data_IF_016469896673
#
_entry.id   IF_016469896673
#
_cell.length_a   1.000
_cell.length_b   1.000
_cell.length_c   1.000
_cell.angle_alpha   90.00
_cell.angle_beta   90.00
_cell.angle_gamma   90.00
#
_symmetry.space_group_name_H-M   'P 1'
#
loop_
_entity.id
_entity.type
_entity.pdbx_description
1 polymer ?
#
# COMPACT_ATOMS: atom_id res chain seq x y z
N UNK A 1 -45.35 -15.77 -26.56
CA UNK A 1 -44.95 -15.16 -25.31
C UNK A 1 -43.16 -15.18 -25.43
N UNK A 2 -42.70 -13.80 -24.54
CA UNK A 2 -41.47 -13.57 -24.24
C UNK A 2 -40.17 -13.60 -24.73
N UNK A 3 -39.82 -13.16 -25.94
CA UNK A 3 -38.74 -13.14 -26.06
C UNK A 3 -37.24 -12.13 -24.92
N UNK A 4 -36.65 -13.07 -24.14
CA UNK A 4 -35.75 -12.13 -22.96
C UNK A 4 -34.49 -11.51 -23.69
N UNK A 5 -34.52 -10.41 -24.01
CA UNK A 5 -33.25 -9.54 -24.31
C UNK A 5 -32.28 -9.78 -23.21
N UNK A 6 -31.68 -9.98 -23.04
CA UNK A 6 -30.66 -10.05 -21.85
C UNK A 6 -29.59 -8.45 -22.45
N UNK A 7 -29.62 -7.24 -21.87
CA UNK A 7 -28.54 -6.28 -22.05
C UNK A 7 -27.79 -6.12 -21.59
N UNK A 8 -26.59 -6.66 -22.63
CA UNK A 8 -25.19 -6.47 -21.88
C UNK A 8 -24.60 -5.34 -21.48
N UNK A 9 -24.23 -5.38 -20.69
CA UNK A 9 -23.68 -3.91 -20.12
C UNK A 9 -22.72 -4.22 -20.50
N UNK A 10 -22.30 -3.11 -21.53
CA UNK A 10 -20.76 -2.59 -21.79
C UNK A 10 -19.78 -2.37 -20.98
N UNK A 11 -18.91 -3.06 -20.44
CA UNK A 11 -17.67 -2.83 -19.13
C UNK A 11 -16.33 -1.83 -20.50
N UNK A 12 -16.07 -0.79 -19.75
CA UNK A 12 -14.88 0.03 -20.18
C UNK A 12 -14.15 -0.49 -19.63
N UNK A 13 -12.97 0.20 -20.07
CA UNK A 13 -11.47 -0.01 -19.78
C UNK A 13 -11.48 1.13 -18.73
N UNK A 14 -10.91 1.10 -17.36
CA UNK A 14 -10.64 1.68 -16.54
C UNK A 14 -9.96 3.29 -16.75
N UNK A 15 -9.44 3.48 -17.72
CA UNK A 15 -9.04 4.88 -18.22
C UNK A 15 -9.77 5.23 -19.02
N UNK A 16 -11.19 4.84 -19.40
CA UNK A 16 -12.44 5.86 -19.86
C UNK A 16 -13.08 6.72 -18.60
N UNK A 17 -12.40 6.49 -17.23
CA UNK A 17 -13.02 7.32 -15.98
C UNK A 17 -12.44 8.85 -15.92
N UNK A 18 -13.15 9.80 -16.39
CA UNK A 18 -12.74 11.16 -16.58
C UNK A 18 -12.53 11.45 -14.79
N UNK A 19 -11.62 12.10 -14.33
CA UNK A 19 -12.16 12.82 -13.17
C UNK A 19 -12.50 14.37 -13.58
N UNK A 20 -14.09 14.46 -13.74
CA UNK A 20 -14.87 15.27 -13.47
C UNK A 20 -14.83 16.08 -12.26
N UNK A 21 -13.88 16.96 -11.60
CA UNK A 21 -14.69 18.41 -10.53
C UNK A 21 -13.73 18.99 -10.52
N UNK A 22 -13.46 20.20 -11.27
CA UNK A 22 -12.78 21.28 -10.93
C UNK A 22 -13.99 22.41 -10.79
N UNK A 23 -14.57 22.53 -9.68
CA UNK A 23 -15.40 23.19 -9.38
C UNK A 23 -14.94 24.42 -8.81
N UNK A 24 -15.01 25.73 -9.62
CA UNK A 24 -14.31 27.32 -9.48
C UNK A 24 -15.31 27.59 -8.60
N UNK A 25 -15.61 28.39 -7.09
CA UNK A 25 -16.44 29.23 -6.14
C UNK A 25 -16.05 30.32 -6.76
N UNK A 26 -17.23 31.14 -7.18
CA UNK A 26 -17.28 32.78 -7.26
C UNK A 26 -19.06 33.01 -7.04
N UNK A 27 -19.09 33.53 -5.93
CA UNK A 27 -20.55 34.10 -5.24
C UNK A 27 -20.83 35.43 -5.30
N UNK A 28 -21.75 36.36 -4.96
CA UNK A 28 -23.24 36.14 -5.44
C UNK A 28 -23.52 37.63 -6.27
N UNK A 29 -24.83 37.94 -7.07
CA UNK A 29 -25.62 38.72 -6.98
C UNK A 29 -26.80 38.61 -7.42
N UNK A 30 -27.97 39.79 -7.05
CA UNK A 30 -29.29 39.52 -6.17
C UNK A 30 -30.57 39.09 -7.41
N UNK A 31 -31.75 38.77 -6.97
CA UNK A 31 -32.96 39.21 -7.30
C UNK A 31 -33.47 38.50 -8.59
N UNK A 32 -34.75 38.08 -7.86
CA UNK A 32 -36.02 38.18 -8.95
C UNK A 32 -36.86 36.48 -9.55
N UNK A 33 -37.59 36.33 -9.11
CA UNK A 33 -38.95 35.53 -10.05
C UNK A 33 -40.24 36.10 -10.25
N UNK A 34 -41.06 35.65 -11.52
CA UNK A 34 -42.03 34.79 -11.41
C UNK A 34 -42.47 33.92 -12.19
N UNK A 35 -42.77 32.78 -11.99
CA UNK A 35 -43.79 31.70 -12.79
C UNK A 35 -43.45 31.38 -14.19
N UNK A 36 -43.52 30.22 -13.89
CA UNK A 36 -44.45 29.39 -14.96
C UNK A 36 -43.92 28.92 -16.29
N UNK A 37 -43.57 27.43 -16.18
CA UNK A 37 -43.91 26.79 -17.42
C UNK A 37 -44.05 25.09 -17.31
N UNK A 38 -44.53 24.25 -17.01
CA UNK A 38 -44.30 22.75 -16.82
C UNK A 38 -43.24 22.20 -17.96
N UNK A 39 -42.44 21.54 -17.83
CA UNK A 39 -41.78 20.97 -18.89
C UNK A 39 -41.45 19.25 -17.76
N UNK A 40 -41.85 18.22 -18.89
CA UNK A 40 -41.82 17.05 -18.35
C UNK A 40 -40.84 16.46 -17.35
N UNK A 41 -40.51 16.32 -16.64
CA UNK A 41 -39.03 15.91 -15.97
C UNK A 41 -38.40 14.51 -16.69
N UNK A 42 -37.83 14.61 -17.30
CA UNK A 42 -36.70 13.22 -17.69
C UNK A 42 -35.66 12.79 -16.75
N UNK A 43 -36.21 11.90 -16.40
CA UNK A 43 -35.20 11.37 -15.09
C UNK A 43 -33.92 10.60 -15.63
N UNK A 44 -33.07 12.00 -15.51
CA UNK A 44 -31.88 11.50 -16.00
C UNK A 44 -30.58 11.23 -14.61
N UNK A 45 -31.45 9.87 -14.03
CA UNK A 45 -30.54 9.01 -13.30
C UNK A 45 -29.14 8.57 -14.47
N UNK A 46 -28.19 9.60 -14.36
CA UNK A 46 -27.04 9.17 -15.36
C UNK A 46 -26.53 8.26 -14.64
N UNK A 47 -26.27 6.96 -15.73
CA UNK A 47 -26.16 5.34 -15.27
C UNK A 47 -24.26 5.45 -15.23
N UNK A 48 -23.86 5.82 -14.04
CA UNK A 48 -22.62 5.58 -13.71
C UNK A 48 -22.00 3.93 -13.60
N UNK A 49 -21.05 3.90 -14.59
CA UNK A 49 -20.84 2.34 -15.13
C UNK A 49 -19.92 2.11 -13.86
N UNK A 50 -20.16 0.71 -13.57
CA UNK A 50 -19.98 0.44 -12.54
C UNK A 50 -19.12 -0.46 -13.08
N UNK A 51 -16.89 -0.29 -12.91
CA UNK A 51 -15.86 -1.06 -13.27
C UNK A 51 -16.51 -2.39 -12.68
N UNK A 52 -16.17 -3.72 -13.60
CA UNK A 52 -16.67 -5.14 -12.67
C UNK A 52 -15.41 -4.92 -11.86
N UNK A 53 -15.20 -5.73 -10.93
CA UNK A 53 -14.54 -6.37 -10.35
C UNK A 53 -13.40 -7.19 -11.16
N UNK A 54 -13.74 -8.23 -12.00
CA UNK A 54 -12.71 -8.85 -12.66
C UNK A 54 -11.55 -7.92 -12.83
N UNK A 55 -12.18 -7.07 -13.98
CA UNK A 55 -11.20 -6.08 -14.40
C UNK A 55 -10.46 -5.51 -14.04
N UNK A 56 -11.17 -5.05 -12.58
CA UNK A 56 -10.19 -4.05 -12.07
C UNK A 56 -9.04 -5.05 -11.22
N UNK A 57 -9.39 -6.07 -10.93
CA UNK A 57 -8.10 -7.27 -10.35
C UNK A 57 -7.06 -7.50 -11.52
N UNK A 58 -7.82 -7.75 -12.50
CA UNK A 58 -6.55 -7.85 -13.81
C UNK A 58 -5.83 -6.74 -14.02
N UNK A 59 -6.31 -5.41 -14.27
CA UNK A 59 -5.15 -4.74 -14.32
C UNK A 59 -4.45 -4.39 -13.49
N UNK A 60 -4.56 -4.47 -12.12
CA UNK A 60 -3.94 -4.05 -10.82
C UNK A 60 -2.46 -5.24 -11.05
N UNK A 61 -3.31 -6.63 -11.18
CA UNK A 61 -2.34 -7.88 -11.30
C UNK A 61 -1.00 -7.82 -12.79
N UNK A 62 -2.10 -7.37 -13.53
CA UNK A 62 -0.85 -6.88 -14.78
C UNK A 62 -0.13 -5.56 -14.43
N UNK A 63 -0.25 -4.64 -13.76
CA UNK A 63 0.80 -3.29 -13.69
C UNK A 63 1.94 -4.02 -12.25
N UNK A 64 1.42 -4.79 -11.30
CA UNK A 64 2.38 -5.67 -10.52
C UNK A 64 3.02 -6.20 -11.11
N UNK A 65 3.14 -7.23 -12.40
CA UNK A 65 4.17 -7.70 -13.25
C UNK A 65 5.27 -7.25 -14.15
N UNK A 66 4.61 -5.86 -14.75
CA UNK A 66 5.34 -4.92 -15.35
C UNK A 66 6.03 -3.98 -14.42
N UNK A 67 5.97 -3.35 -13.41
CA UNK A 67 6.32 -2.75 -12.46
C UNK A 67 7.67 -3.65 -11.96
N UNK A 68 6.95 -5.02 -11.13
CA UNK A 68 8.38 -5.40 -11.23
C UNK A 68 9.73 -6.24 -11.96
N UNK A 69 9.09 -6.33 -13.32
CA UNK A 69 9.86 -6.48 -14.73
C UNK A 69 10.67 -4.99 -14.96
N UNK A 70 9.86 -4.07 -14.83
CA UNK A 70 10.91 -2.58 -14.67
C UNK A 70 11.67 -2.73 -13.73
N UNK A 71 11.67 -2.81 -12.50
CA UNK A 71 12.99 -3.29 -11.84
C UNK A 71 13.67 -3.54 -11.52
N UNK A 72 13.83 -5.22 -12.43
CA UNK A 72 14.86 -6.04 -12.65
C UNK A 72 15.44 -5.81 -13.73
N UNK A 73 14.91 -5.03 -14.72
CA UNK A 73 15.62 -4.45 -15.84
C UNK A 73 15.99 -3.30 -15.51
N UNK A 74 15.78 -2.28 -14.75
CA UNK A 74 16.20 -1.01 -14.22
C UNK A 74 17.76 -1.70 -13.40
N UNK A 75 17.99 -2.54 -12.66
CA UNK A 75 18.78 -2.83 -11.85
C UNK A 75 19.90 -3.39 -12.67
N UNK A 76 19.22 -4.59 -13.67
CA UNK A 76 20.22 -5.19 -14.82
C UNK A 76 21.48 -4.11 -15.56
N UNK A 77 20.56 -3.33 -15.70
CA UNK A 77 21.64 -2.51 -16.54
C UNK A 77 22.58 -1.27 -15.70
N UNK A 78 22.00 -1.01 -14.50
CA UNK A 78 23.25 -0.63 -13.42
C UNK A 78 24.02 -1.49 -13.48
N UNK A 79 24.02 -2.63 -13.20
CA UNK A 79 25.37 -3.78 -13.26
C UNK A 79 26.42 -3.94 -13.84
N UNK A 80 25.84 -4.46 -15.22
CA UNK A 80 26.68 -4.73 -16.41
C UNK A 80 26.83 -3.09 -17.24
N UNK A 81 27.40 -2.72 -16.50
CA UNK A 81 28.60 -1.56 -17.18
C UNK A 81 28.93 -1.97 -18.40
N UNK A 82 29.28 -2.76 -18.51
CA UNK A 82 30.32 -3.64 -20.08
C UNK A 82 29.90 -4.34 -21.04
N UNK A 83 28.69 -4.11 -21.33
CA UNK A 83 28.41 -4.47 -22.66
C UNK A 83 27.05 -3.97 -23.38
N UNK A 84 27.35 -3.14 -24.44
CA UNK A 84 26.64 -2.03 -25.35
C UNK A 84 25.62 -2.76 -25.89
N UNK A 85 25.31 -3.86 -26.47
CA UNK A 85 24.65 -4.32 -26.95
C UNK A 85 23.36 -4.77 -26.10
N UNK A 86 23.54 -5.70 -25.34
CA UNK A 86 23.01 -5.83 -23.68
C UNK A 86 22.00 -4.69 -23.12
N UNK A 87 22.83 -3.60 -22.90
CA UNK A 87 21.94 -2.20 -22.66
C UNK A 87 20.95 -1.44 -23.24
N UNK A 88 21.65 -1.66 -24.51
CA UNK A 88 20.66 -1.25 -25.86
C UNK A 88 19.76 -1.71 -25.70
N UNK A 89 19.32 -3.29 -25.76
CA UNK A 89 17.81 -4.28 -25.48
C UNK A 89 17.30 -3.97 -24.02
N UNK A 90 17.68 -3.80 -23.01
CA UNK A 90 17.51 -3.34 -21.70
C UNK A 90 16.87 -2.32 -21.77
N UNK A 91 17.00 -1.48 -22.18
CA UNK A 91 16.81 0.05 -22.31
C UNK A 91 15.50 -0.03 -23.05
N UNK A 92 14.60 -0.48 -24.96
CA UNK A 92 14.08 -1.04 -25.49
C UNK A 92 12.99 -1.73 -24.63
N UNK A 93 13.27 -2.76 -24.08
CA UNK A 93 12.25 -3.52 -23.33
C UNK A 93 12.00 -2.75 -21.94
N UNK A 94 12.35 -1.62 -21.31
CA UNK A 94 12.06 -0.85 -20.55
C UNK A 94 11.41 0.28 -21.08
N UNK A 95 11.25 0.62 -22.59
CA UNK A 95 10.62 1.84 -23.30
C UNK A 95 8.99 0.68 -23.38
N UNK A 96 9.42 -0.51 -23.54
CA UNK A 96 8.16 -1.27 -24.19
C UNK A 96 7.26 -1.26 -22.59
N UNK A 97 7.68 -1.84 -21.67
CA UNK A 97 7.19 -1.74 -20.42
C UNK A 97 6.34 -0.38 -19.97
N UNK A 98 7.05 0.58 -20.51
CA UNK A 98 6.51 2.16 -20.49
C UNK A 98 5.11 2.69 -21.30
N UNK A 99 5.46 1.95 -22.29
CA UNK A 99 4.29 2.03 -23.12
C UNK A 99 2.99 0.89 -22.68
N UNK A 100 3.76 -0.12 -22.09
CA UNK A 100 2.65 -0.67 -21.42
C UNK A 100 2.04 -0.56 -20.19
N UNK A 101 2.62 -0.12 -19.51
CA UNK A 101 1.95 0.73 -18.54
C UNK A 101 1.08 2.00 -18.64
N UNK A 102 1.53 3.09 -19.72
CA UNK A 102 0.55 4.19 -20.03
C UNK A 102 -0.60 3.97 -20.96
N UNK A 103 -0.39 2.26 -21.76
CA UNK A 103 -1.62 1.69 -22.13
C UNK A 103 -2.76 1.42 -21.24
N UNK A 104 -2.56 1.11 -19.70
CA UNK A 104 -3.22 0.50 -18.68
C UNK A 104 -3.89 1.60 -18.30
N UNK A 105 -3.67 3.08 -18.64
CA UNK A 105 -3.74 4.49 -18.18
C UNK A 105 -2.80 4.88 -17.49
N UNK A 106 -1.83 4.35 -17.20
CA UNK A 106 -0.26 5.20 -16.39
C UNK A 106 -0.85 4.71 -14.64
N UNK A 107 -0.10 5.53 -14.23
CA UNK A 107 0.22 5.13 -12.66
C UNK A 107 -1.26 5.51 -12.22
N UNK A 108 -1.97 6.71 -12.50
CA UNK A 108 -3.13 7.25 -11.88
C UNK A 108 -4.31 6.43 -12.36
N UNK A 109 -4.28 5.36 -13.10
CA UNK A 109 -5.42 4.22 -13.43
C UNK A 109 -5.17 3.23 -12.28
N UNK A 110 -3.61 2.88 -11.89
CA UNK A 110 -3.25 1.72 -11.60
C UNK A 110 -4.06 2.58 -10.12
N UNK A 111 -3.68 3.58 -9.05
CA UNK A 111 -4.02 3.87 -8.16
C UNK A 111 -5.05 4.13 -7.71
N UNK A 112 -6.36 4.60 -8.99
CA UNK A 112 -7.72 4.40 -8.45
C UNK A 112 -8.52 3.02 -8.79
N UNK A 113 -7.84 1.98 -9.42
CA UNK A 113 -7.79 0.53 -9.44
C UNK A 113 -7.54 0.25 -8.18
N UNK A 114 -6.30 0.77 -7.23
CA UNK A 114 -6.10 0.17 -5.88
C UNK A 114 -6.78 0.52 -5.35
N UNK A 115 -7.25 1.74 -5.01
CA UNK A 115 -7.96 2.41 -4.10
C UNK A 115 -9.57 1.75 -4.08
N UNK A 116 -10.48 1.73 -5.44
CA UNK A 116 -11.41 0.58 -5.60
C UNK A 116 -11.22 -0.64 -5.26
N UNK A 117 -9.95 -1.52 -5.19
CA UNK A 117 -9.35 -2.68 -4.97
C UNK A 117 -9.66 -3.10 -3.41
N UNK A 118 -9.60 -1.63 -2.58
CA UNK A 118 -9.67 -1.53 -1.24
C UNK A 118 -10.97 -2.38 -0.50
N UNK A 119 -11.94 -2.67 -1.45
CA UNK A 119 -13.42 -3.08 -0.43
C UNK A 119 -13.05 -4.36 0.05
N UNK A 120 -13.84 -4.34 1.34
CA UNK A 120 -13.55 -5.34 2.24
C UNK A 120 -13.29 -7.19 1.97
N UNK A 121 -13.60 -7.28 0.84
CA UNK A 121 -13.61 -8.78 0.52
C UNK A 121 -11.89 -8.86 -0.59
N UNK A 122 -11.11 -7.80 0.00
CA UNK A 122 -9.67 -7.91 -1.01
C UNK A 122 -8.86 -7.26 -0.52
N UNK A 123 -8.61 -6.99 1.33
CA UNK A 123 -8.21 -6.15 1.77
C UNK A 123 -8.57 -5.04 3.02
N UNK A 124 -9.93 -4.88 2.68
CA UNK A 124 -10.49 -4.05 3.41
C UNK A 124 -9.60 -2.68 4.01
N UNK A 125 -10.33 -1.78 4.35
CA UNK A 125 -9.76 -0.60 5.17
C UNK A 125 -9.09 -1.05 6.66
N UNK A 126 -8.25 -1.36 5.98
CA UNK A 126 -6.75 -1.90 7.14
C UNK A 126 -6.15 -0.94 8.01
N UNK A 127 -6.73 0.46 7.94
CA UNK A 127 -6.68 1.38 9.02
C UNK A 127 -7.56 0.91 10.33
N UNK A 128 -8.68 0.16 10.11
CA UNK A 128 -9.94 -0.12 10.76
C UNK A 128 -9.40 -1.12 11.86
N UNK A 129 -8.94 -2.20 11.00
CA UNK A 129 -7.91 -3.02 11.69
C UNK A 129 -6.73 -2.81 12.76
N UNK A 130 -6.03 -1.81 12.01
CA UNK A 130 -5.09 -0.99 13.43
C UNK A 130 -5.67 -0.51 14.30
N UNK A 131 -6.84 0.00 14.04
CA UNK A 131 -7.49 1.56 14.96
C UNK A 131 -8.21 0.48 16.25
N UNK A 132 -8.53 -0.30 15.28
CA UNK A 132 -9.41 -1.83 16.69
C UNK A 132 -8.11 -2.09 17.17
N UNK A 133 -7.12 -2.47 16.72
CA UNK A 133 -6.05 -3.31 18.15
C UNK A 133 -5.45 -2.17 18.76
N UNK A 134 -5.15 -0.77 18.38
CA UNK A 134 -4.60 -0.22 19.05
C UNK A 134 -5.43 0.64 20.48
N UNK A 135 -7.08 0.33 20.16
CA UNK A 135 -7.93 0.44 21.14
C UNK A 135 -7.61 -1.07 22.12
N UNK A 136 -7.70 -2.08 21.55
CA UNK A 136 -7.56 -3.14 22.43
C UNK A 136 -6.41 -3.03 23.23
N UNK A 137 -5.63 -3.00 23.13
CA UNK A 137 -4.43 -2.53 23.96
C UNK A 137 -4.20 -1.38 24.63
N UNK A 138 -5.53 -0.95 24.85
CA UNK A 138 -5.57 0.39 25.54
C UNK A 138 -4.59 1.88 25.19
N UNK A 139 -4.15 1.77 23.93
CA UNK A 139 -3.32 3.11 23.67
C UNK A 139 -3.93 4.44 23.59
N UNK A 140 -5.37 4.47 22.84
CA UNK A 140 -6.45 5.56 22.72
C UNK A 140 -6.57 6.25 24.11
N UNK A 141 -6.50 4.81 25.21
CA UNK A 141 -7.19 5.33 26.59
C UNK A 141 -5.92 6.28 27.13
N UNK A 142 -4.65 5.76 27.19
CA UNK A 142 -3.53 6.25 27.54
C UNK A 142 -3.42 7.63 26.81
N UNK A 143 -3.45 7.68 25.25
CA UNK A 143 -3.07 9.17 24.78
C UNK A 143 -4.09 10.11 25.13
N UNK A 144 -5.43 9.58 25.38
CA UNK A 144 -6.38 10.60 26.14
C UNK A 144 -6.27 11.13 26.97
N UNK A 145 -5.78 9.88 28.13
CA UNK A 145 -5.22 10.61 29.69
C UNK A 145 -4.45 11.43 29.87
N UNK A 146 -3.32 11.49 28.93
CA UNK A 146 -1.70 11.94 28.59
C UNK A 146 -2.19 13.56 28.48
N UNK A 147 -2.96 13.25 27.56
CA UNK A 147 -3.88 14.51 26.27
C UNK A 147 -2.63 14.72 25.48
N UNK A 148 -1.79 13.88 25.22
CA UNK A 148 -0.90 13.79 23.75
C UNK A 148 -1.67 12.83 22.56
N UNK A 149 -1.02 13.27 21.40
CA UNK A 149 -1.72 11.84 20.34
C UNK A 149 -0.61 11.12 20.33
N UNK A 150 -0.75 9.99 19.61
CA UNK A 150 0.14 9.18 18.85
C UNK A 150 0.86 9.68 17.39
N UNK A 151 1.92 9.93 17.44
CA UNK A 151 2.63 10.57 16.29
C UNK A 151 2.69 8.83 15.46
N UNK A 152 1.80 8.76 14.24
CA UNK A 152 2.01 8.09 13.20
C UNK A 152 2.30 8.63 12.13
N UNK A 153 3.46 7.27 11.34
CA UNK A 153 3.84 7.20 9.88
C UNK A 153 2.97 6.37 8.95
N UNK A 154 2.36 6.86 7.89
CA UNK A 154 1.59 5.82 7.22
C UNK A 154 2.13 5.70 5.48
N UNK A 155 2.90 4.56 5.29
CA UNK A 155 3.73 4.59 3.85
C UNK A 155 3.29 3.57 3.24
N UNK A 156 2.53 4.55 1.99
CA UNK A 156 1.80 4.22 0.42
C UNK A 156 0.49 4.52 1.29
N UNK A 157 0.27 5.65 1.65
CA UNK A 157 -1.05 6.02 2.05
C UNK A 157 -1.85 6.56 0.17
N UNK A 158 -3.13 5.93 0.57
CA UNK A 158 -3.74 6.48 -1.08
C UNK A 158 -4.99 7.21 -0.72
N UNK A 159 -5.13 7.68 0.69
CA UNK A 159 -6.47 9.06 0.79
C UNK A 159 -5.77 9.32 2.07
N UNK A 160 -5.84 10.60 2.72
CA UNK A 160 -5.34 10.99 3.67
C UNK A 160 -6.52 11.04 4.82
N UNK A 161 -7.67 10.23 4.75
CA UNK A 161 -8.69 10.00 4.99
C UNK A 161 -8.97 8.49 6.58
N UNK A 162 -8.07 7.80 5.97
CA UNK A 162 -7.71 6.56 6.52
C UNK A 162 -7.72 6.77 8.03
N UNK A 163 -7.43 7.82 9.18
CA UNK A 163 -7.09 7.98 10.19
C UNK A 163 -8.13 9.20 10.63
N UNK A 164 -8.70 9.89 10.16
CA UNK A 164 -9.67 11.03 10.17
C UNK A 164 -10.55 10.74 11.79
N UNK A 165 -11.20 9.52 11.65
CA UNK A 165 -12.05 9.06 13.00
C UNK A 165 -11.10 9.07 14.19
N UNK A 166 -9.98 8.53 14.02
CA UNK A 166 -8.85 8.81 15.29
C UNK A 166 -8.15 10.00 15.45
N UNK A 167 -8.51 11.16 14.97
CA UNK A 167 -7.55 12.21 14.81
C UNK A 167 -7.66 13.14 16.25
N UNK A 168 -8.45 12.63 17.16
CA UNK A 168 -8.30 13.12 18.25
C UNK A 168 -6.99 12.72 18.77
N UNK A 169 -6.74 11.58 18.63
CA UNK A 169 -5.74 10.71 19.46
C UNK A 169 -4.90 9.84 18.77
N UNK A 170 -4.64 10.30 17.41
CA UNK A 170 -3.58 10.07 16.68
C UNK A 170 -3.73 11.12 15.75
N UNK A 171 -2.10 11.16 15.36
CA UNK A 171 -1.60 12.13 14.80
C UNK A 171 -1.40 11.86 13.41
N UNK A 172 -1.44 11.41 12.06
CA UNK A 172 -1.16 10.73 11.16
C UNK A 172 -0.12 11.63 9.98
N UNK A 173 1.06 11.26 10.11
CA UNK A 173 1.79 11.65 8.30
C UNK A 173 1.64 10.18 7.44
N UNK A 174 0.79 10.87 6.44
CA UNK A 174 0.49 10.27 5.39
C UNK A 174 1.37 10.38 4.16
N UNK A 175 2.11 9.29 3.68
CA UNK A 175 3.42 9.67 2.69
C UNK A 175 2.66 8.80 1.45
N UNK A 176 3.38 8.75 0.28
CA UNK A 176 3.47 7.95 -0.65
C UNK A 176 4.65 8.49 -1.70
N UNK A 177 5.42 7.18 -2.52
CA UNK A 177 6.36 7.67 -3.06
C UNK A 177 6.11 8.44 -4.50
N UNK A 178 4.91 8.34 -4.89
CA UNK A 178 3.90 9.33 -6.29
C UNK A 178 2.65 9.55 -5.86
N UNK A 179 2.36 10.41 -4.65
CA UNK A 179 1.17 10.64 -4.21
C UNK A 179 0.10 11.24 -5.62
N UNK A 180 -0.90 10.91 -5.41
CA UNK A 180 -1.58 11.99 -6.40
C UNK A 180 -2.92 12.46 -5.51
N UNK A 181 -2.51 12.76 -4.41
CA UNK A 181 -3.21 13.84 -3.07
C UNK A 181 -2.39 14.86 -2.16
N UNK A 182 -3.15 16.20 -2.67
CA UNK A 182 -1.95 17.58 -2.00
C UNK A 182 -1.85 16.67 -0.23
N UNK A 183 -3.05 16.19 0.49
CA UNK A 183 -2.66 16.23 1.58
C UNK A 183 -2.10 14.91 2.02
N UNK A 184 -1.15 13.99 1.35
CA UNK A 184 -0.62 13.28 1.26
C UNK A 184 0.92 13.38 0.69
N UNK A 185 2.10 13.42 1.58
CA UNK A 185 3.32 13.92 1.49
C UNK A 185 4.04 13.09 0.25
N UNK A 186 4.32 13.48 -1.03
CA UNK A 186 4.81 12.79 -1.80
C UNK A 186 6.55 12.75 -1.60
N UNK A 187 7.22 11.33 -0.69
CA UNK A 187 8.27 11.20 -0.38
C UNK A 187 8.69 9.71 -1.05
N UNK A 188 10.15 9.41 -0.68
CA UNK A 188 10.75 8.56 -1.03
C UNK A 188 10.91 7.99 0.57
N UNK A 189 10.16 6.91 1.11
CA UNK A 189 10.89 6.49 2.79
C UNK A 189 12.02 5.75 2.34
N UNK A 190 12.77 5.20 1.73
CA UNK A 190 14.27 5.18 1.90
C UNK A 190 15.26 6.27 2.24
N UNK A 191 14.58 7.37 1.86
CA UNK A 191 15.73 8.69 1.44
C UNK A 191 15.10 9.30 3.14
N UNK A 192 13.97 9.32 3.68
CA UNK A 192 13.44 10.13 4.84
C UNK A 192 15.06 9.78 5.75
N UNK A 193 14.58 11.07 6.36
CA UNK A 193 15.82 11.49 7.53
C UNK A 193 15.47 10.45 8.65
N UNK A 194 16.19 9.57 9.53
CA UNK A 194 16.14 9.49 10.47
C UNK A 194 15.42 10.52 11.58
N UNK A 195 14.85 10.54 13.02
CA UNK A 195 14.93 10.91 13.95
C UNK A 195 16.09 10.92 14.73
N UNK A 196 16.58 12.64 14.96
CA UNK A 196 17.10 12.66 16.17
C UNK A 196 17.11 12.54 17.24
N UNK A 197 15.95 12.44 17.94
CA UNK A 197 15.28 12.32 19.03
C UNK A 197 13.70 11.56 19.46
N UNK A 198 13.98 11.05 20.21
CA UNK A 198 12.35 10.47 20.59
C UNK A 198 11.20 11.14 20.28
N UNK A 199 11.27 12.65 20.33
CA UNK A 199 10.41 13.49 19.96
C UNK A 199 9.89 13.42 18.82
N UNK A 200 10.96 13.03 17.80
CA UNK A 200 10.92 13.68 16.50
C UNK A 200 10.90 12.10 15.83
N UNK A 201 10.44 11.19 16.77
CA UNK A 201 10.30 9.30 16.13
C UNK A 201 8.84 9.53 16.37
N UNK A 202 8.27 8.63 15.70
CA UNK A 202 7.27 7.81 15.34
C UNK A 202 6.91 6.99 16.73
N UNK A 203 5.24 6.77 17.33
CA UNK A 203 4.58 6.18 17.96
C UNK A 203 4.22 4.43 17.35
N UNK A 204 3.81 4.92 16.11
CA UNK A 204 3.43 4.05 15.38
C UNK A 204 3.54 4.39 13.82
N UNK A 205 4.30 3.00 13.21
CA UNK A 205 4.21 2.86 11.66
C UNK A 205 3.60 1.70 10.55
N UNK A 206 2.93 2.87 10.08
CA UNK A 206 1.45 1.88 9.15
C UNK A 206 2.23 1.43 7.97
N UNK A 207 2.19 0.34 7.46
CA UNK A 207 3.37 0.05 5.97
C UNK A 207 2.16 -1.08 5.60
N UNK A 208 1.27 -0.87 5.34
CA UNK A 208 -0.12 -1.90 4.57
C UNK A 208 -0.02 -2.25 3.07
N UNK A 209 0.53 -3.16 2.84
CA UNK A 209 1.13 -3.51 1.19
C UNK A 209 2.11 -2.96 0.66
N UNK A 210 2.82 -2.38 1.22
CA UNK A 210 4.20 -1.83 0.77
C UNK A 210 5.10 -2.45 0.59
N UNK A 211 5.98 -3.59 1.62
CA UNK A 211 6.65 -4.17 1.66
C UNK A 211 6.70 -5.08 0.35
N UNK A 212 6.04 -5.86 0.08
CA UNK A 212 5.35 -6.50 -1.20
C UNK A 212 6.02 -5.90 -2.30
N UNK A 213 5.96 -4.54 -2.39
CA UNK A 213 6.33 -3.96 -3.86
C UNK A 213 8.02 -3.60 -3.56
N UNK A 214 8.20 -3.39 -2.90
CA UNK A 214 10.08 -3.47 -2.45
C UNK A 214 10.58 -4.35 -3.33
N UNK A 215 11.81 -3.90 -4.44
CA UNK A 215 12.06 -4.40 -5.19
C UNK A 215 13.04 -5.61 -4.73
N UNK A 216 13.78 -5.56 -4.28
CA UNK A 216 14.80 -6.22 -4.09
C UNK A 216 14.62 -7.01 -2.39
N UNK A 217 15.20 -8.56 -1.95
CA UNK A 217 14.95 -8.88 -0.74
C UNK A 217 16.10 -7.94 0.09
N UNK A 218 17.24 -7.15 -0.66
CA UNK A 218 17.89 -6.79 0.46
C UNK A 218 17.32 -5.42 0.78
N UNK A 219 16.55 -4.31 0.31
CA UNK A 219 16.01 -3.55 -0.10
C UNK A 219 14.59 -3.54 0.83
N UNK A 220 13.71 -4.78 1.22
CA UNK A 220 13.01 -5.15 1.82
C UNK A 220 13.56 -5.36 3.57
N UNK A 221 14.62 -5.94 3.56
CA UNK A 221 15.16 -5.84 5.47
C UNK A 221 15.97 -4.60 5.38
N UNK A 222 16.74 -3.93 4.77
CA UNK A 222 16.88 -2.32 4.66
C UNK A 222 15.13 -1.62 4.99
N UNK A 223 14.21 -1.82 4.42
CA UNK A 223 13.13 -1.19 4.74
C UNK A 223 12.66 -1.92 6.33
N UNK A 224 12.96 -2.52 6.48
CA UNK A 224 12.22 -2.94 8.09
C UNK A 224 13.05 -2.43 9.00
N UNK A 225 14.63 -2.29 8.92
CA UNK A 225 15.27 -1.67 9.92
C UNK A 225 15.06 0.01 9.62
N UNK A 226 15.14 0.30 8.41
CA UNK A 226 14.59 2.06 8.70
C UNK A 226 13.48 1.99 9.45
N UNK A 227 12.03 1.29 8.95
CA UNK A 227 10.99 1.47 9.82
C UNK A 227 11.26 1.29 11.48
N UNK A 228 12.03 0.11 11.94
CA UNK A 228 12.99 0.08 13.17
C UNK A 228 13.21 1.70 13.64
N UNK A 229 14.02 2.08 12.85
CA UNK A 229 14.84 3.36 13.68
C UNK A 229 13.72 4.90 13.48
N UNK A 230 13.01 4.73 12.70
CA UNK A 230 12.05 5.60 12.85
C UNK A 230 10.97 5.39 13.93
N UNK A 231 10.76 4.78 14.51
CA UNK A 231 10.23 3.68 15.80
C UNK A 231 11.04 4.59 16.79
N UNK A 232 10.04 5.33 17.72
CA UNK A 232 10.82 5.80 19.39
C UNK A 232 11.52 4.44 19.64
N UNK A 233 12.65 4.84 20.38
CA UNK A 233 13.40 4.22 21.36
C UNK A 233 12.72 3.97 22.82
N UNK A 234 12.66 2.78 23.27
CA UNK A 234 12.32 2.56 24.69
C UNK A 234 11.00 3.09 25.43
N UNK A 235 9.92 3.27 24.54
CA UNK A 235 8.87 3.56 24.73
C UNK A 235 7.94 2.40 24.69
N UNK A 236 7.17 1.91 25.56
CA UNK A 236 6.10 0.80 25.35
C UNK A 236 5.37 0.91 24.23
N UNK A 237 4.97 2.07 23.49
CA UNK A 237 4.33 2.72 22.94
C UNK A 237 4.86 2.96 20.89
N UNK A 238 5.99 1.92 21.21
CA UNK A 238 6.12 1.91 19.86
C UNK A 238 6.15 0.71 18.94
N UNK A 239 4.91 1.04 17.84
CA UNK A 239 4.43 -0.24 16.81
C UNK A 239 4.69 -0.09 15.72
N UNK A 240 4.75 -1.47 14.66
CA UNK A 240 4.80 -1.60 13.40
C UNK A 240 3.60 -2.32 12.85
N UNK A 241 2.33 -1.37 12.43
CA UNK A 241 1.40 -2.30 12.00
C UNK A 241 1.77 -2.86 10.12
N UNK A 242 1.81 -3.95 9.91
CA UNK A 242 2.05 -4.41 8.43
C UNK A 242 1.26 -5.22 7.65
N UNK A 243 0.68 -5.10 6.69
CA UNK A 243 -0.28 -6.33 5.70
C UNK A 243 0.52 -6.78 4.91
N UNK A 244 0.62 -7.79 4.49
CA UNK A 244 0.96 -8.22 3.42
C UNK A 244 0.05 -9.53 2.69
N UNK A 245 0.27 -9.31 1.14
CA UNK A 245 -0.51 -10.63 0.67
C UNK A 245 -0.15 -12.19 1.16
N UNK A 246 -1.16 -12.52 1.62
CA UNK A 246 -0.49 -13.86 2.31
C UNK A 246 0.14 -15.02 1.41
N UNK A 247 -0.01 -15.08 0.21
CA UNK A 247 0.74 -16.11 -0.36
C UNK A 247 1.99 -15.20 -0.39
N UNK A 248 2.64 -14.33 0.25
CA UNK A 248 4.10 -13.73 0.59
C UNK A 248 5.02 -14.62 1.77
N UNK A 249 3.91 -15.14 2.45
CA UNK A 249 4.55 -15.20 3.54
C UNK A 249 4.21 -17.22 3.43
N UNK A 250 2.50 -17.77 3.12
CA UNK A 250 2.56 -19.10 2.93
C UNK A 250 2.68 -19.86 1.46
N UNK A 251 3.34 -19.53 0.38
CA UNK A 251 3.25 -19.31 -0.46
C UNK A 251 4.99 -19.04 -1.55
N UNK A 252 5.56 -18.55 -0.12
CA UNK A 252 7.44 -18.22 -1.02
C UNK A 252 8.00 -19.60 -0.73
N UNK A 253 9.44 -19.81 -1.26
CA UNK A 253 10.30 -20.37 -1.76
C UNK A 253 10.80 -19.98 -0.23
N UNK A 254 11.45 -18.91 0.02
CA UNK A 254 12.64 -18.67 0.89
C UNK A 254 12.08 -18.20 2.39
N UNK A 255 10.64 -18.11 2.60
CA UNK A 255 10.02 -16.98 4.00
C UNK A 255 8.51 -18.11 3.95
N UNK A 256 8.74 -18.84 5.65
CA UNK A 256 7.43 -18.78 6.02
C UNK A 256 6.70 -17.89 6.62
N UNK A 257 5.31 -18.22 7.60
CA UNK A 257 4.77 -17.50 8.98
C UNK A 257 5.61 -17.82 9.69
N UNK A 258 6.26 -18.94 10.48
CA UNK A 258 7.64 -18.88 11.51
C UNK A 258 8.40 -18.42 11.36
N UNK A 259 9.29 -18.61 9.89
CA UNK A 259 10.56 -17.87 9.55
C UNK A 259 10.51 -16.46 9.71
N UNK A 260 9.07 -15.93 9.25
CA UNK A 260 8.92 -14.33 9.26
C UNK A 260 9.06 -13.72 10.69
N UNK A 261 8.13 -14.54 11.28
CA UNK A 261 8.64 -14.26 13.07
C UNK A 261 9.46 -14.08 13.30
N UNK A 262 10.51 -14.99 13.40
CA UNK A 262 12.18 -14.89 13.44
C UNK A 262 12.98 -13.95 12.53
N UNK A 263 12.97 -13.49 11.25
CA UNK A 263 13.31 -12.75 10.98
C UNK A 263 13.05 -10.82 11.85
N UNK A 264 11.58 -10.96 12.04
CA UNK A 264 11.05 -9.80 12.72
C UNK A 264 11.73 -9.79 14.35
N UNK A 265 11.91 -11.18 14.64
CA UNK A 265 12.56 -10.76 16.10
C UNK A 265 14.17 -10.24 16.11
N UNK A 266 14.52 -10.61 15.14
CA UNK A 266 16.44 -10.46 14.74
C UNK A 266 16.42 -8.43 14.44
N UNK A 267 15.13 -8.09 14.06
CA UNK A 267 15.10 -6.71 13.23
C UNK A 267 14.85 -6.00 14.50
N UNK A 268 14.23 -6.26 15.83
CA UNK A 268 13.79 -6.04 16.96
C UNK A 268 12.53 -5.60 17.05
N UNK A 269 11.50 -6.38 16.43
CA UNK A 269 10.29 -6.62 16.75
C UNK A 269 9.44 -8.33 17.09
N UNK A 270 8.95 -8.40 18.44
CA UNK A 270 8.13 -9.15 18.63
C UNK A 270 6.22 -8.63 18.65
N UNK A 271 5.97 -9.92 18.24
CA UNK A 271 4.55 -10.38 17.39
C UNK A 271 3.36 -10.21 18.77
N UNK A 272 2.45 -8.75 18.73
CA UNK A 272 1.53 -8.18 19.53
C UNK A 272 0.37 -9.03 19.07
N UNK A 273 -0.32 -8.58 17.83
CA UNK A 273 -1.57 -9.29 17.21
C UNK A 273 -1.29 -9.51 15.60
N UNK A 274 -1.97 -10.88 15.29
CA UNK A 274 -2.24 -11.07 14.07
C UNK A 274 -3.68 -11.60 13.38
N UNK A 275 -3.64 -11.47 12.22
CA UNK A 275 -5.05 -11.89 11.89
C UNK A 275 -4.97 -11.73 10.36
N UNK A 276 -5.07 -13.86 10.08
CA UNK A 276 -5.11 -13.81 8.97
C UNK A 276 -5.87 -15.15 8.39
N UNK A 277 -6.40 -15.67 7.44
CA UNK A 277 -7.50 -17.10 7.15
C UNK A 277 -6.68 -17.77 6.04
N UNK A 278 -6.77 -19.27 6.29
CA UNK A 278 -6.06 -20.15 5.68
C UNK A 278 -7.01 -19.85 4.12
N UNK A 279 -6.44 -19.87 3.58
CA UNK A 279 -6.85 -19.49 1.45
C UNK A 279 -7.40 -18.46 1.28
N UNK A 280 -6.97 -16.88 2.71
CA UNK A 280 -7.02 -16.01 2.80
C UNK A 280 -6.05 -15.18 2.01
N UNK A 281 -6.38 -13.90 1.27
CA UNK A 281 -5.18 -12.83 0.15
C UNK A 281 -4.31 -12.22 0.97
N UNK A 282 -4.85 -11.74 1.83
CA UNK A 282 -4.09 -10.84 2.94
C UNK A 282 -3.56 -11.41 4.48
N UNK A 283 -2.75 -10.97 5.18
CA UNK A 283 -2.87 -10.68 6.54
C UNK A 283 -2.15 -9.85 7.02
N UNK A 284 -2.54 -9.93 8.46
CA UNK A 284 -2.45 -8.08 9.34
C UNK A 284 -2.08 -8.71 10.39
N UNK A 285 -0.31 -8.28 10.81
CA UNK A 285 0.56 -7.92 11.74
C UNK A 285 0.60 -6.86 12.79
N UNK A 286 0.68 -6.61 13.80
CA UNK A 286 1.07 -5.78 15.16
C UNK A 286 2.20 -6.42 15.64
N UNK A 287 3.38 -5.45 15.77
CA UNK A 287 4.32 -5.67 16.03
C UNK A 287 5.04 -4.57 16.97
N UNK A 288 5.18 -5.04 18.33
CA UNK A 288 6.30 -4.14 18.89
C UNK A 288 7.42 -4.06 19.25
N UNK A 289 7.75 -3.29 18.83
CA UNK A 289 9.24 -2.38 18.67
C UNK A 289 10.17 -3.12 20.31
N UNK A 290 10.84 -4.05 19.85
CA UNK A 290 11.86 -4.38 21.04
C UNK A 290 13.17 -3.82 20.45
N UNK A 291 14.29 -4.55 21.39
CA UNK A 291 16.05 -4.22 21.36
C UNK A 291 16.05 -5.33 19.99
N UNK A 292 17.13 -5.01 18.88
CA UNK A 292 17.15 -5.86 17.79
C UNK A 292 18.49 -6.37 18.29
N UNK A 293 17.90 -7.82 18.33
CA UNK A 293 19.31 -9.02 18.19
C UNK A 293 20.31 -9.15 16.91
N UNK A 294 20.65 -7.86 16.22
CA UNK A 294 21.41 -7.89 15.15
C UNK A 294 22.73 -9.03 15.12
N UNK A 295 22.91 -9.32 16.11
CA UNK A 295 24.17 -10.59 16.03
C UNK A 295 23.61 -12.12 15.61
N UNK A 296 22.30 -11.96 15.60
CA UNK A 296 21.80 -13.09 15.01
C UNK A 296 21.46 -12.88 13.75
N UNK A 297 21.41 -12.09 13.05
CA UNK A 297 21.12 -11.53 11.63
C UNK A 297 22.13 -13.03 10.89
N UNK A 298 22.93 -13.87 11.09
CA UNK A 298 23.35 -14.36 10.06
C UNK A 298 22.89 -15.54 9.31
N UNK A 299 21.83 -15.94 9.45
CA UNK A 299 21.30 -17.16 8.70
C UNK A 299 20.22 -16.04 7.45
N UNK A 300 19.90 -14.59 7.69
CA UNK A 300 19.25 -13.97 7.04
C UNK A 300 20.37 -13.27 6.49
N UNK A 301 21.41 -13.33 6.04
CA UNK A 301 21.86 -12.33 4.49
C UNK A 301 22.02 -13.07 3.66
N UNK A 302 21.34 -13.98 3.77
CA UNK A 302 21.40 -14.64 2.03
C UNK A 302 20.03 -15.37 2.02
N UNK A 303 19.75 -16.02 0.38
CA UNK A 303 18.37 -16.72 0.42
C UNK A 303 18.81 -18.52 1.01
N UNK A 304 17.70 -18.51 1.31
CA UNK A 304 18.12 -20.28 1.61
C UNK A 304 16.67 -20.84 1.65
N UNK A 305 16.43 -21.78 1.12
CA UNK A 305 15.19 -22.49 0.02
C UNK A 305 14.61 -23.39 1.66
N UNK A 306 13.44 -22.95 1.65
CA UNK A 306 12.47 -23.43 2.87
C UNK A 306 11.79 -24.55 2.05
N UNK A 307 10.89 -24.24 0.81
CA UNK A 307 9.86 -24.90 0.24
C UNK A 307 10.25 -24.94 -0.79
N UNK A 308 10.43 -26.22 -1.74
CA UNK A 308 10.73 -25.84 -3.34
C UNK A 308 9.13 -26.28 -3.91
N UNK A 309 9.67 -25.30 -5.28
CA UNK A 309 8.54 -26.24 -6.55
C UNK A 309 7.56 -25.24 -6.89
N UNK A 310 7.31 -25.38 -8.46
CA UNK A 310 6.87 -25.14 -9.02
C UNK A 310 6.61 -23.45 -8.80
N UNK A 311 5.04 -23.91 -8.29
CA UNK A 311 3.78 -23.15 -7.77
C UNK A 311 4.83 -22.14 -7.23
N UNK A 312 5.58 -22.27 -6.32
CA UNK A 312 5.78 -21.34 -5.32
C UNK A 312 6.21 -19.87 -5.83
N UNK A 313 6.04 -18.92 -5.05
CA UNK A 313 6.34 -17.67 -5.24
C UNK A 313 8.55 -17.17 -5.01
N UNK A 314 8.69 -15.90 -5.16
CA UNK A 314 10.10 -15.31 -4.60
C UNK A 314 10.19 -14.71 -3.95
N UNK A 315 9.16 -14.43 -2.96
CA UNK A 315 9.20 -13.35 -1.62
C UNK A 315 10.05 -13.75 -0.86
N UNK A 316 10.90 -12.57 -0.81
CA UNK A 316 12.02 -13.03 0.30
C UNK A 316 12.64 -11.82 1.09
N UNK A 317 12.92 -12.08 2.21
CA UNK A 317 13.56 -10.66 2.77
C UNK A 317 14.97 -11.02 3.28
N UNK A 318 15.66 -10.63 2.95
CA UNK A 318 17.27 -10.66 3.31
C UNK A 318 17.86 -9.31 4.27
N UNK A 319 18.17 -9.75 5.73
CA UNK A 319 18.85 -8.16 6.76
C UNK A 319 20.24 -8.41 6.00
N UNK A 320 20.93 -6.53 5.85
CA UNK A 320 22.49 -6.76 5.63
C UNK A 320 23.36 -6.95 6.34
#
# INVERSE_FOLDING_TARGET
MGRNKVKRLKKLPISAISTANQSTISAPSSADLPASTAIPRADRRAKRSVVSRKVTQSTISRFHVLLKRQAYLKRRLTSDSNADESAVLIKEELAAIDQDIDALGGLDAYQIASTLGQSNERGGDSSKVLVRWLEEIGLKREANSQGHRLRMLEIGALVPTNYAASSRWIENTPIDLHSQHPDILEEDFFKRTLPNSNEEAFDIVSCSLVLNFVSTPAERGKMLELIHKQLKNESSNAFLFMVLPLPCLTNSRYVSLASFNELMSVVGFTLEKEQWKLGGKVGYWLWRKCASEQDSSGKWRRKAILEDGPRRNNFAVILP
#
